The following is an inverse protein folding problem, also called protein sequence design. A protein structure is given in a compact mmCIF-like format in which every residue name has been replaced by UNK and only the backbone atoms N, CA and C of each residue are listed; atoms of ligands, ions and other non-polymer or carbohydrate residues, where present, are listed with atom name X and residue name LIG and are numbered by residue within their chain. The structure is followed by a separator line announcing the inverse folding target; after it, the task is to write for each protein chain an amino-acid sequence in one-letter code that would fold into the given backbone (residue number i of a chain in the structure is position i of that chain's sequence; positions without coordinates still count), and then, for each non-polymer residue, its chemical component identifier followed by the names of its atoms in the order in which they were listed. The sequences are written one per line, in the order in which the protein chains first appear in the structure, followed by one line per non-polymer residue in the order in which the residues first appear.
data_IF_571161882712
#
_entry.id   IF_571161882712
#
_cell.length_a   1.000
_cell.length_b   1.000
_cell.length_c   1.000
_cell.angle_alpha   90.00
_cell.angle_beta   90.00
_cell.angle_gamma   90.00
#
_symmetry.space_group_name_H-M   'P 1'
#
loop_
_entity.id
_entity.type
_entity.pdbx_description
1 polymer ?
#
# COMPACT_ATOMS: atom_id res chain seq x y z
N UNK A 1 -5.00 7.95 7.95
CA UNK A 1 -5.55 8.00 6.87
C UNK A 1 -6.51 8.79 6.43
N UNK A 2 -7.90 9.17 7.29
CA UNK A 2 -8.68 10.16 6.80
C UNK A 2 -8.15 11.49 6.61
N UNK A 3 -7.38 12.08 6.91
CA UNK A 3 -6.40 13.47 6.52
C UNK A 3 -6.23 12.91 4.91
N UNK A 4 -5.41 12.40 4.91
CA UNK A 4 -4.93 11.90 3.08
C UNK A 4 -6.02 11.89 2.63
N UNK A 5 -7.09 10.50 2.77
CA UNK A 5 -8.09 10.81 2.09
C UNK A 5 -8.85 11.84 1.69
N UNK A 6 -9.16 13.09 2.44
CA UNK A 6 -10.23 14.37 2.17
C UNK A 6 -9.02 15.58 1.80
N UNK A 7 -7.63 15.18 1.40
CA UNK A 7 -6.99 16.13 0.69
C UNK A 7 -7.65 16.15 -0.88
N UNK A 8 -7.70 17.63 -1.52
CA UNK A 8 -8.22 17.92 -2.30
C UNK A 8 -7.75 17.37 -3.36
N UNK A 9 -6.28 17.44 -3.45
CA UNK A 9 -5.35 17.33 -4.36
C UNK A 9 -4.97 15.80 -4.79
N UNK A 10 -5.79 15.56 -3.78
CA UNK A 10 -5.94 13.43 -3.89
C UNK A 10 -6.85 12.73 -4.46
N UNK A 11 -8.15 13.64 -4.59
CA UNK A 11 -9.16 13.53 -5.25
C UNK A 11 -9.03 13.22 -6.56
N UNK A 12 -10.25 12.15 -7.33
CA UNK A 12 -10.03 11.66 -8.70
C UNK A 12 -9.14 10.83 -8.90
N UNK A 13 -8.28 10.22 -7.99
CA UNK A 13 -6.80 9.24 -8.58
C UNK A 13 -7.88 8.37 -8.73
N UNK A 14 -7.18 7.91 -10.06
CA UNK A 14 -7.99 6.31 -10.51
C UNK A 14 -7.84 5.01 -9.75
N UNK A 15 -6.87 5.02 -8.97
CA UNK A 15 -6.21 4.16 -8.05
C UNK A 15 -5.42 3.99 -6.91
N UNK A 16 -5.92 3.49 -5.41
CA UNK A 16 -4.93 3.94 -4.77
C UNK A 16 -4.58 2.25 -4.44
N UNK A 17 -3.44 2.46 -3.90
CA UNK A 17 -2.68 1.01 -3.50
C UNK A 17 -2.11 0.92 -1.95
N UNK A 18 -1.90 -0.11 -1.21
CA UNK A 18 -1.80 -0.43 -0.50
C UNK A 18 -1.18 -1.57 0.09
N UNK A 19 -0.18 -1.75 0.62
CA UNK A 19 0.84 -3.40 1.22
C UNK A 19 0.89 -3.57 2.56
N UNK A 20 -0.11 -4.41 3.12
CA UNK A 20 0.29 -3.94 4.64
C UNK A 20 0.14 -5.86 5.06
N UNK A 21 0.94 -6.02 6.05
CA UNK A 21 1.00 -7.28 6.72
C UNK A 21 -0.29 -8.09 7.25
N UNK A 22 -0.42 -7.20 8.11
CA UNK A 22 -1.50 -7.59 9.28
C UNK A 22 -2.95 -6.49 9.48
N UNK A 23 -2.63 -5.18 9.16
CA UNK A 23 -3.67 -4.07 9.36
C UNK A 23 -5.18 -4.09 8.74
N UNK A 24 -5.25 -5.49 7.74
CA UNK A 24 -6.45 -5.26 6.39
C UNK A 24 -7.75 -4.60 6.67
N UNK A 25 -7.94 -4.79 8.06
CA UNK A 25 -9.16 -4.66 8.61
C UNK A 25 -9.60 -2.98 9.16
N UNK A 26 -8.30 -2.34 9.25
CA UNK A 26 -7.75 -1.42 9.92
C UNK A 26 -8.20 -0.44 8.37
N UNK A 27 -7.64 -0.66 6.95
CA UNK A 27 -7.96 -0.41 5.77
C UNK A 27 -9.19 -0.30 5.34
N UNK A 28 -9.44 -1.45 5.37
CA UNK A 28 -11.08 -1.09 4.85
C UNK A 28 -11.83 -0.77 5.32
N UNK A 29 -12.07 -0.03 6.61
CA UNK A 29 -12.58 1.23 6.92
C UNK A 29 -12.50 2.43 6.07
N UNK A 30 -11.64 3.22 5.35
CA UNK A 30 -11.53 4.03 4.44
C UNK A 30 -11.95 3.34 3.41
N UNK A 31 -12.52 2.00 3.02
CA UNK A 31 -12.63 1.82 1.35
C UNK A 31 -11.43 0.84 0.62
N UNK A 32 -10.78 0.74 1.20
CA UNK A 32 -9.68 -0.22 0.51
C UNK A 32 -9.70 -1.76 0.29
N UNK A 33 -9.70 -2.52 -0.28
CA UNK A 33 -10.53 -3.91 -0.82
C UNK A 33 -9.18 -4.65 -1.16
N UNK A 34 -9.38 -6.11 -0.73
CA UNK A 34 -8.18 -6.56 -1.76
C UNK A 34 -8.20 -6.26 -2.98
N UNK A 35 -7.35 -6.92 -4.15
CA UNK A 35 -6.74 -6.63 -5.29
C UNK A 35 -7.86 -7.03 -5.94
N UNK A 36 -9.19 -6.68 -6.96
CA UNK A 36 -10.62 -6.76 -7.54
C UNK A 36 -9.20 -8.07 -8.78
N UNK A 37 -8.05 -7.54 -9.44
CA UNK A 37 -7.50 -8.71 -10.58
C UNK A 37 -6.27 -8.58 -9.84
N UNK A 38 -5.61 -10.18 -8.81
CA UNK A 38 -4.14 -10.01 -8.24
C UNK A 38 -3.30 -10.34 -9.55
N UNK A 39 -3.95 -11.10 -10.43
CA UNK A 39 -3.22 -11.76 -11.74
C UNK A 39 -2.79 -10.62 -12.64
N UNK A 40 -3.12 -9.19 -11.93
CA UNK A 40 -2.58 -8.49 -12.92
C UNK A 40 -1.51 -7.45 -12.71
N UNK A 41 -0.99 -7.64 -11.11
CA UNK A 41 0.01 -6.84 -9.84
C UNK A 41 0.75 -8.08 -9.89
N UNK A 42 2.07 -7.19 -10.00
CA UNK A 42 3.38 -7.62 -10.13
C UNK A 42 4.11 -6.95 -9.47
N UNK A 43 4.83 -7.58 -8.42
CA UNK A 43 6.32 -6.87 -7.57
C UNK A 43 7.47 -7.38 -7.47
N UNK A 44 8.54 -6.67 -7.41
CA UNK A 44 9.85 -6.95 -7.07
C UNK A 44 10.20 -6.33 -5.76
N UNK A 45 10.09 -7.37 -4.39
CA UNK A 45 9.93 -7.10 -3.31
C UNK A 45 11.28 -7.69 -2.75
N UNK A 46 12.21 -6.76 -2.07
CA UNK A 46 13.34 -6.87 -1.15
C UNK A 46 13.34 -7.01 0.25
N UNK A 47 12.70 -7.50 0.66
CA UNK A 47 12.63 -7.03 2.27
C UNK A 47 13.48 -6.77 2.97
N UNK A 48 14.52 -7.58 2.85
CA UNK A 48 15.84 -7.65 3.58
C UNK A 48 17.00 -6.47 2.83
N UNK A 49 16.50 -5.75 2.16
CA UNK A 49 17.86 -4.86 1.13
C UNK A 49 18.83 -4.40 2.06
N UNK A 50 18.15 -3.83 3.18
CA UNK A 50 19.31 -2.60 4.11
C UNK A 50 20.19 -3.60 5.14
N UNK A 51 19.76 -4.82 5.33
CA UNK A 51 20.17 -5.99 6.05
C UNK A 51 22.15 -6.21 5.65
N UNK A 52 22.01 -5.65 5.13
CA UNK A 52 23.99 -6.14 4.42
C UNK A 52 24.61 -4.61 4.54
N UNK A 53 24.40 -3.36 5.18
CA UNK A 53 24.97 -2.55 4.81
C UNK A 53 25.88 -1.85 5.85
N UNK A 54 25.70 -2.67 6.75
CA UNK A 54 26.27 -1.98 8.58
C UNK A 54 27.68 -2.71 8.76
N UNK A 55 28.75 -3.36 7.61
CA UNK A 55 29.96 -3.62 8.20
C UNK A 55 31.12 -3.19 6.92
N UNK A 56 31.19 -1.86 6.84
CA UNK A 56 32.33 -1.41 6.21
C UNK A 56 33.12 -0.64 7.20
#
# INVERSE_FOLDING_TARGET
MAEIMHYPQLQGLRRWMLMTVDAHSLYEQFGFSPLTKPDRTMEISNPNIYIRSTNQ
#
